data_IF_609791148986
#
_entry.id   IF_609791148986
#
_cell.length_a   1.000
_cell.length_b   1.000
_cell.length_c   1.000
_cell.angle_alpha   90.00
_cell.angle_beta   90.00
_cell.angle_gamma   90.00
#
_symmetry.space_group_name_H-M   'P 1'
#
loop_
_entity.id
_entity.type
_entity.pdbx_description
1 polymer ?
#
# COMPACT_ATOMS: atom_id res chain seq x y z
N UNK A 1 24.51 6.64 52.67
CA UNK A 1 23.53 5.73 52.39
C UNK A 1 23.57 5.29 50.59
N UNK A 2 23.80 4.10 50.49
CA UNK A 2 24.12 3.56 49.24
C UNK A 2 23.35 2.23 48.83
N UNK A 3 22.11 2.26 48.54
CA UNK A 3 21.58 1.60 48.31
C UNK A 3 20.00 1.54 47.33
N UNK A 4 20.93 2.11 45.89
CA UNK A 4 19.65 2.25 44.91
C UNK A 4 20.44 1.90 43.80
N UNK A 5 20.90 0.66 43.46
CA UNK A 5 22.12 0.49 42.31
C UNK A 5 21.57 -1.36 42.02
N UNK A 6 20.34 -1.63 42.19
CA UNK A 6 19.92 -2.96 41.72
C UNK A 6 18.60 -3.47 41.09
N UNK A 7 17.83 -2.92 40.73
CA UNK A 7 16.55 -3.25 39.93
C UNK A 7 15.55 -2.59 38.54
N UNK A 8 16.46 -2.05 38.22
CA UNK A 8 16.05 -1.97 36.67
C UNK A 8 16.40 -2.29 35.64
N UNK A 9 16.29 -3.53 35.56
CA UNK A 9 16.75 -4.94 34.34
C UNK A 9 15.90 -5.96 34.08
N UNK A 10 15.02 -5.97 35.43
CA UNK A 10 13.60 -7.09 35.05
C UNK A 10 12.48 -6.11 35.32
N UNK A 11 11.87 -5.57 33.79
CA UNK A 11 10.46 -5.32 33.95
C UNK A 11 10.33 -5.21 32.22
N UNK A 12 10.90 -4.78 31.36
CA UNK A 12 10.35 -4.45 30.17
C UNK A 12 10.46 -5.70 29.46
N UNK A 13 9.02 -6.44 30.30
CA UNK A 13 8.40 -7.52 29.24
C UNK A 13 8.13 -6.64 28.45
N UNK A 14 8.28 -7.55 26.73
CA UNK A 14 7.40 -7.22 25.59
C UNK A 14 6.06 -7.18 26.10
N UNK A 15 5.47 -7.03 26.45
CA UNK A 15 3.59 -7.10 26.04
C UNK A 15 3.79 -7.11 24.55
N UNK A 16 4.02 -7.74 24.08
CA UNK A 16 2.83 -8.01 22.49
C UNK A 16 1.70 -7.52 23.09
N UNK A 17 1.55 -5.99 22.42
CA UNK A 17 0.83 -5.55 22.15
C UNK A 17 -0.20 -6.37 20.75
N UNK A 18 -0.92 -7.73 21.48
CA UNK A 18 -1.72 -8.66 20.72
C UNK A 18 -2.25 -7.18 20.44
N UNK A 19 -2.55 -7.01 18.79
CA UNK A 19 -3.81 -6.21 18.44
C UNK A 19 -4.36 -7.12 18.04
N UNK A 20 -5.33 -7.21 18.81
CA UNK A 20 -6.58 -7.73 18.37
C UNK A 20 -7.81 -7.03 17.20
N UNK A 21 -7.01 -7.22 16.22
CA UNK A 21 -8.30 -6.88 14.90
C UNK A 21 -9.26 -7.86 15.62
N UNK A 22 -10.44 -6.97 15.46
CA UNK A 22 -12.11 -8.04 15.24
C UNK A 22 -11.66 -8.66 14.58
N UNK A 23 -11.50 -10.17 15.14
CA UNK A 23 -11.87 -11.09 14.07
C UNK A 23 -13.35 -10.81 13.58
N UNK A 24 -12.85 -11.08 12.50
CA UNK A 24 -14.17 -11.10 10.90
C UNK A 24 -14.43 -12.38 10.96
N UNK A 25 -15.18 -12.86 11.69
CA UNK A 25 -15.96 -14.14 11.53
C UNK A 25 -15.64 -14.93 10.44
N UNK A 26 -14.49 -15.56 10.82
CA UNK A 26 -14.34 -16.51 10.21
C UNK A 26 -15.19 -17.42 8.61
N UNK A 27 -15.56 -16.94 7.70
CA UNK A 27 -15.81 -17.38 6.20
C UNK A 27 -14.71 -18.76 6.35
N UNK A 28 -15.23 -19.73 6.51
CA UNK A 28 -14.82 -20.98 6.14
C UNK A 28 -13.55 -21.37 4.96
N UNK A 29 -12.48 -21.50 5.62
CA UNK A 29 -11.17 -21.17 4.52
C UNK A 29 -12.05 -22.28 2.76
N UNK A 30 -12.20 -21.61 1.96
CA UNK A 30 -12.70 -21.98 0.92
C UNK A 30 -11.26 -22.75 0.47
N UNK A 31 -11.34 -24.26 0.87
CA UNK A 31 -9.89 -24.96 0.23
C UNK A 31 -9.37 -24.59 -1.11
N UNK A 32 -8.24 -24.11 -1.08
CA UNK A 32 -7.71 -23.88 -2.41
C UNK A 32 -7.87 -24.95 -3.26
N UNK A 33 -8.66 -25.33 -4.50
CA UNK A 33 -8.82 -25.97 -5.13
C UNK A 33 -7.42 -25.76 -5.96
N UNK A 34 -6.42 -26.59 -6.36
CA UNK A 34 -5.39 -26.92 -7.32
C UNK A 34 -5.87 -26.13 -8.27
N UNK A 35 -5.21 -24.82 -8.69
CA UNK A 35 -5.72 -24.00 -10.13
C UNK A 35 -5.34 -25.90 -11.14
N UNK A 36 -6.36 -25.42 -11.82
CA UNK A 36 -5.59 -26.62 -13.04
C UNK A 36 -4.40 -25.69 -13.82
N UNK A 37 -3.47 -26.24 -14.11
CA UNK A 37 -2.71 -26.00 -14.74
C UNK A 37 -3.20 -24.95 -16.27
N UNK A 38 -2.73 -23.80 -16.23
CA UNK A 38 -3.18 -22.61 -17.01
C UNK A 38 -3.32 -22.86 -18.09
N UNK A 39 -3.77 -23.64 -19.02
CA UNK A 39 -3.68 -23.71 -20.47
C UNK A 39 -2.90 -23.25 -21.54
N UNK A 40 -1.86 -24.05 -21.96
CA UNK A 40 -0.63 -23.20 -22.62
C UNK A 40 -1.51 -22.42 -23.62
N UNK A 41 -1.24 -20.56 -23.13
CA UNK A 41 -1.69 -19.84 -23.98
C UNK A 41 -1.79 -19.97 -25.71
N UNK A 42 -2.92 -20.50 -25.99
CA UNK A 42 -3.24 -20.76 -27.27
C UNK A 42 -3.60 -19.68 -28.34
N UNK A 43 -2.02 -19.52 -29.11
CA UNK A 43 -2.36 -18.41 -29.67
C UNK A 43 -3.73 -17.92 -30.37
N UNK A 44 -3.70 -16.38 -30.12
CA UNK A 44 -4.84 -16.15 -30.84
C UNK A 44 -5.34 -16.43 -31.79
N UNK A 45 -6.55 -16.94 -32.35
CA UNK A 45 -6.60 -17.37 -33.54
C UNK A 45 -7.28 -16.06 -34.52
N UNK A 46 -6.19 -15.88 -35.70
CA UNK A 46 -6.29 -14.75 -36.87
C UNK A 46 -7.49 -15.10 -37.07
N UNK A 47 -8.16 -13.69 -37.31
CA UNK A 47 -9.41 -13.11 -37.51
C UNK A 47 -9.77 -13.86 -38.91
N UNK A 48 -10.23 -15.27 -39.11
CA UNK A 48 -10.38 -15.93 -40.44
C UNK A 48 -11.46 -15.18 -40.72
N UNK A 49 -11.22 -14.85 -42.50
CA UNK A 49 -12.45 -13.92 -43.18
C UNK A 49 -13.23 -15.75 -43.44
N UNK A 50 -14.08 -15.75 -42.55
CA UNK A 50 -15.43 -17.05 -42.74
C UNK A 50 -16.08 -16.24 -43.45
N UNK A 51 -16.03 -16.54 -44.90
CA UNK A 51 -17.45 -15.86 -45.90
C UNK A 51 -18.98 -16.86 -45.21
N UNK A 52 -19.95 -16.08 -45.73
CA UNK A 52 -21.18 -16.28 -44.57
C UNK A 52 -21.29 -17.33 -45.62
N UNK A 53 -22.07 -18.45 -44.61
CA UNK A 53 -22.73 -19.43 -45.14
C UNK A 53 -24.01 -19.30 -46.32
N UNK A 54 -23.81 -19.74 -47.24
CA UNK A 54 -24.42 -19.79 -48.69
C UNK A 54 -25.96 -20.31 -47.67
N UNK A 55 -27.23 -19.60 -47.57
CA UNK A 55 -27.96 -19.89 -47.65
C UNK A 55 -28.87 -19.38 -46.11
N UNK A 56 -28.15 -18.41 -45.36
CA UNK A 56 -28.50 -17.54 -44.33
C UNK A 56 -29.94 -16.31 -45.18
N UNK A 57 -30.74 -17.47 -44.99
CA UNK A 57 -32.38 -16.57 -45.03
C UNK A 57 -32.52 -15.00 -44.12
N UNK A 58 -32.30 -14.01 -44.53
CA UNK A 58 -32.39 -13.09 -43.87
C UNK A 58 -34.32 -13.02 -43.62
N UNK A 59 -34.56 -13.15 -42.37
CA UNK A 59 -35.91 -13.07 -42.01
C UNK A 59 -36.42 -11.27 -42.69
N UNK A 60 -37.58 -11.31 -43.32
CA UNK A 60 -38.00 -10.04 -43.67
C UNK A 60 -38.24 -9.25 -42.68
N UNK A 61 -37.37 -7.58 -42.94
CA UNK A 61 -37.52 -6.68 -41.93
C UNK A 61 -38.45 -6.17 -41.13
N UNK A 62 -38.89 -6.75 -40.24
CA UNK A 62 -40.09 -6.07 -40.13
C UNK A 62 -40.08 -4.48 -39.62
N UNK A 63 -41.51 -4.02 -40.73
CA UNK A 63 -41.73 -2.41 -40.38
C UNK A 63 -41.29 -1.92 -39.10
N UNK A 64 -40.04 -0.99 -39.10
CA UNK A 64 -39.94 -0.03 -38.39
C UNK A 64 -41.07 0.69 -37.86
N UNK A 65 -41.74 0.16 -36.70
CA UNK A 65 -42.81 1.14 -35.65
C UNK A 65 -42.42 2.44 -36.03
N UNK A 66 -43.41 3.45 -35.65
CA UNK A 66 -42.87 5.15 -35.70
C UNK A 66 -42.01 5.06 -34.55
N UNK A 67 -40.64 5.08 -35.04
CA UNK A 67 -39.61 5.24 -33.96
C UNK A 67 -39.68 6.05 -32.57
N UNK A 68 -39.35 6.24 -31.63
CA UNK A 68 -39.53 7.03 -30.43
C UNK A 68 -39.09 8.10 -31.20
N UNK A 69 -39.59 9.12 -30.87
CA UNK A 69 -39.37 10.56 -31.54
C UNK A 69 -37.62 10.85 -31.57
N UNK A 70 -36.81 11.68 -32.50
CA UNK A 70 -35.59 11.11 -32.42
C UNK A 70 -34.75 12.54 -31.51
N UNK A 71 -35.59 13.28 -30.95
CA UNK A 71 -35.43 14.10 -29.82
C UNK A 71 -36.23 13.77 -28.99
N UNK A 72 -35.62 13.23 -27.65
CA UNK A 72 -35.76 13.35 -26.47
C UNK A 72 -36.00 14.92 -25.88
N UNK A 73 -37.15 14.82 -24.78
CA UNK A 73 -37.71 16.25 -24.10
C UNK A 73 -35.87 16.47 -23.61
N UNK A 74 -35.52 17.77 -23.59
CA UNK A 74 -34.33 18.15 -22.93
C UNK A 74 -34.67 18.35 -21.11
N UNK A 75 -36.10 18.05 -20.88
CA UNK A 75 -36.02 17.47 -19.41
C UNK A 75 -36.15 16.02 -19.27
N UNK A 76 -35.95 15.37 -19.89
CA UNK A 76 -35.49 13.81 -19.70
C UNK A 76 -34.56 14.09 -19.62
N UNK A 77 -33.00 14.90 -19.62
CA UNK A 77 -32.12 14.58 -19.42
C UNK A 77 -31.33 14.89 -18.55
N UNK A 78 -32.35 15.73 -17.77
CA UNK A 78 -31.83 16.41 -16.24
C UNK A 78 -32.23 15.13 -15.51
N UNK A 79 -33.48 14.55 -15.99
CA UNK A 79 -34.08 13.51 -14.75
C UNK A 79 -32.89 11.98 -14.64
N UNK A 80 -32.11 11.97 -15.72
CA UNK A 80 -31.19 11.34 -15.76
C UNK A 80 -29.72 11.06 -15.20
N UNK A 81 -29.66 12.41 -15.32
CA UNK A 81 -28.12 12.81 -14.90
C UNK A 81 -28.56 13.07 -13.47
N UNK A 82 -29.40 12.97 -12.34
CA UNK A 82 -29.55 13.02 -11.26
C UNK A 82 -29.35 11.49 -10.68
N UNK A 83 -29.77 10.63 -11.44
CA UNK A 83 -30.37 9.39 -11.04
C UNK A 83 -28.80 8.38 -11.64
N UNK A 84 -27.64 9.43 -12.28
CA UNK A 84 -26.94 8.48 -12.94
C UNK A 84 -25.97 7.84 -11.92
N UNK A 85 -25.65 7.01 -11.04
CA UNK A 85 -24.78 6.27 -10.54
C UNK A 85 -23.34 6.92 -10.85
N UNK A 86 -23.21 7.94 -9.66
CA UNK A 86 -21.92 8.93 -9.82
C UNK A 86 -20.69 8.05 -9.96
N UNK A 87 -19.74 8.32 -10.81
CA UNK A 87 -18.97 7.95 -11.55
C UNK A 87 -17.85 7.78 -10.64
N UNK A 88 -17.90 7.87 -9.55
CA UNK A 88 -17.16 8.03 -8.52
C UNK A 88 -16.32 6.60 -8.50
N UNK A 89 -14.69 7.11 -8.78
CA UNK A 89 -13.72 6.26 -9.48
C UNK A 89 -13.33 5.06 -8.39
N UNK A 90 -13.81 3.84 -8.55
CA UNK A 90 -13.77 3.01 -7.71
C UNK A 90 -12.03 2.94 -7.10
N UNK A 91 -11.81 3.12 -6.17
CA UNK A 91 -10.76 3.29 -5.56
C UNK A 91 -10.37 1.49 -5.23
N UNK A 92 -9.02 1.01 -5.42
CA UNK A 92 -8.21 -0.05 -5.05
C UNK A 92 -7.46 0.56 -3.82
N UNK A 93 -7.85 0.06 -2.17
CA UNK A 93 -6.89 -0.45 -1.61
C UNK A 93 -5.48 -0.93 -1.68
N UNK A 94 -4.31 -0.44 -1.69
CA UNK A 94 -3.06 -0.73 -1.59
C UNK A 94 -2.34 -1.07 -0.14
N UNK A 95 -2.81 -0.47 0.82
CA UNK A 95 -1.79 -0.06 2.13
C UNK A 95 -1.74 -1.48 2.36
N UNK A 96 -2.21 -2.64 1.94
CA UNK A 96 -1.63 -3.77 2.72
C UNK A 96 -0.33 -4.45 2.31
N UNK A 97 0.32 -3.70 1.32
CA UNK A 97 1.84 -3.80 0.65
C UNK A 97 2.58 -3.18 1.70
N UNK A 98 2.05 -1.46 2.27
CA UNK A 98 2.87 -0.83 3.31
C UNK A 98 2.92 -1.18 4.42
N UNK A 99 1.99 -2.48 4.62
CA UNK A 99 1.79 -3.21 6.33
C UNK A 99 2.84 -4.48 5.97
N UNK A 100 3.16 -5.00 5.04
CA UNK A 100 4.27 -5.94 4.87
C UNK A 100 5.44 -5.76 5.02
N UNK A 101 5.59 -4.30 3.73
CA UNK A 101 6.67 -3.69 4.32
C UNK A 101 7.49 -3.14 5.49
N UNK A 102 6.10 -2.79 6.10
CA UNK A 102 6.22 -1.94 8.07
C UNK A 102 6.60 -3.58 8.60
N UNK A 103 5.86 -4.66 8.30
CA UNK A 103 5.69 -6.31 9.37
C UNK A 103 7.70 -6.90 8.82
N UNK A 104 7.67 -6.83 7.57
CA UNK A 104 9.03 -6.93 7.20
C UNK A 104 10.45 -5.99 8.25
N UNK A 105 9.95 -4.78 8.00
CA UNK A 105 11.00 -3.89 8.75
C UNK A 105 11.00 -4.22 10.23
N UNK A 106 9.69 -4.74 10.87
CA UNK A 106 9.78 -5.08 12.09
C UNK A 106 9.98 -6.31 12.78
N UNK A 107 9.87 -6.91 12.09
CA UNK A 107 10.74 -8.24 11.74
C UNK A 107 12.29 -8.45 12.39
N UNK A 108 13.06 -7.16 11.37
CA UNK A 108 14.54 -7.19 11.68
C UNK A 108 14.81 -6.12 12.93
N UNK A 109 14.10 -5.76 13.67
CA UNK A 109 14.58 -5.16 15.23
C UNK A 109 14.97 -5.94 16.27
N UNK A 110 14.44 -7.19 16.19
CA UNK A 110 15.22 -8.26 17.07
C UNK A 110 16.95 -8.59 16.67
N UNK A 111 17.25 -8.46 15.51
CA UNK A 111 18.63 -8.59 15.01
C UNK A 111 19.53 -7.54 15.79
N UNK A 112 19.05 -6.17 16.37
CA UNK A 112 20.05 -5.38 17.01
C UNK A 112 20.35 -5.53 18.28
N UNK A 113 19.36 -6.05 19.00
CA UNK A 113 19.58 -6.77 20.43
C UNK A 113 20.66 -8.01 20.09
N UNK A 114 20.39 -8.67 19.42
CA UNK A 114 21.20 -9.82 19.33
C UNK A 114 22.82 -9.65 18.65
N UNK A 115 22.97 -9.28 17.76
CA UNK A 115 24.41 -8.50 17.60
C UNK A 115 25.06 -7.42 18.41
N UNK A 116 24.69 -6.99 19.31
CA UNK A 116 24.68 -5.59 20.34
C UNK A 116 25.27 -4.15 19.22
N UNK A 117 25.68 -4.80 17.81
CA UNK A 117 26.28 -3.76 16.83
C UNK A 117 25.34 -2.86 16.40
N UNK A 118 25.16 -1.29 16.98
CA UNK A 118 24.17 -0.28 16.70
C UNK A 118 24.13 -0.48 15.30
N UNK A 119 25.28 -0.88 14.50
CA UNK A 119 25.08 -0.50 13.10
C UNK A 119 23.70 -1.59 12.39
N UNK A 120 23.26 -2.49 13.22
CA UNK A 120 21.89 -3.13 13.02
C UNK A 120 20.79 -2.75 12.95
N UNK A 121 20.53 -1.02 13.98
CA UNK A 121 19.26 -0.56 14.05
C UNK A 121 18.41 0.60 12.84
N UNK A 122 19.52 0.68 11.74
CA UNK A 122 19.94 1.17 10.44
C UNK A 122 18.75 0.71 9.78
N UNK A 123 18.57 -1.17 10.00
CA UNK A 123 17.92 -1.95 8.85
C UNK A 123 16.42 -1.67 9.13
N UNK A 124 15.96 -1.69 10.32
CA UNK A 124 14.18 -1.37 10.50
C UNK A 124 14.11 -0.02 10.42
N UNK A 125 14.66 1.02 10.84
CA UNK A 125 14.52 2.42 10.81
C UNK A 125 14.66 2.75 9.04
N UNK A 126 15.58 1.68 8.53
CA UNK A 126 15.39 2.44 6.80
C UNK A 126 14.26 2.29 6.54
N UNK A 127 13.69 0.93 6.43
CA UNK A 127 12.62 0.00 6.19
C UNK A 127 11.54 0.54 6.38
N UNK A 128 11.37 0.93 8.04
CA UNK A 128 9.77 1.42 8.41
C UNK A 128 10.36 3.31 7.54
N UNK A 129 10.94 3.86 7.02
CA UNK A 129 10.83 5.47 6.48
C UNK A 129 10.53 5.08 5.50
N UNK A 130 10.91 4.23 4.44
CA UNK A 130 11.32 4.49 3.40
C UNK A 130 10.21 3.76 2.76
N UNK A 131 9.38 2.53 3.36
CA UNK A 131 9.06 1.52 2.94
C UNK A 131 7.30 1.66 2.11
N UNK A 132 6.52 2.91 2.53
CA UNK A 132 5.40 3.36 2.56
C UNK A 132 5.86 4.42 1.06
N UNK A 133 6.56 5.09 1.13
CA UNK A 133 7.21 5.84 -0.14
C UNK A 133 7.54 5.06 -1.33
N UNK A 134 8.54 4.24 -1.51
CA UNK A 134 8.79 2.68 -2.28
C UNK A 134 7.46 2.56 -2.77
N UNK A 135 6.59 1.79 -2.14
CA UNK A 135 5.15 1.23 -2.34
C UNK A 135 4.37 2.86 -2.90
N UNK A 136 4.13 3.87 -2.43
CA UNK A 136 3.48 4.66 -3.20
C UNK A 136 4.02 5.08 -4.86
N UNK A 137 5.89 5.05 -4.82
CA UNK A 137 6.09 5.19 -5.86
C UNK A 137 5.96 4.21 -7.04
N UNK A 138 5.98 2.38 -6.97
CA UNK A 138 5.91 1.77 -7.64
C UNK A 138 4.57 1.73 -7.87
N UNK A 139 3.28 2.50 -7.33
CA UNK A 139 1.97 2.81 -7.83
C UNK A 139 2.32 3.97 -8.69
N UNK A 140 3.44 4.72 -9.30
CA UNK A 140 3.17 5.93 -10.09
C UNK A 140 2.39 7.32 -9.69
N UNK A 141 2.49 7.27 -7.73
CA UNK A 141 2.53 8.22 -6.84
C UNK A 141 3.28 8.70 -6.50
N UNK A 142 4.55 9.46 -7.51
CA UNK A 142 5.48 9.94 -7.18
C UNK A 142 5.66 10.94 -5.88
N UNK A 143 4.63 11.68 -5.95
CA UNK A 143 4.32 12.86 -5.56
C UNK A 143 3.17 12.79 -3.59
N UNK A 144 2.54 11.99 -3.77
CA UNK A 144 1.84 10.68 -2.82
C UNK A 144 3.20 10.22 -1.71
N UNK A 145 4.42 9.92 -2.31
CA UNK A 145 5.31 9.19 -1.67
C UNK A 145 6.11 10.19 -0.84
N UNK A 146 6.69 11.28 -1.80
CA UNK A 146 7.19 12.24 -1.00
C UNK A 146 6.57 13.65 0.17
N UNK A 147 4.78 12.94 -0.28
CA UNK A 147 4.23 13.71 1.03
C UNK A 147 4.10 12.97 2.19
N UNK A 148 4.50 11.48 2.23
CA UNK A 148 4.18 10.35 2.82
C UNK A 148 6.21 10.46 3.48
N UNK A 149 7.02 10.64 2.79
CA UNK A 149 7.89 10.57 3.65
C UNK A 149 8.10 11.98 4.19
N UNK A 150 8.21 13.03 4.24
CA UNK A 150 7.73 14.03 4.97
C UNK A 150 7.00 13.87 6.40
N UNK A 151 6.05 13.19 5.96
CA UNK A 151 5.10 13.30 6.89
C UNK A 151 5.64 12.12 8.00
N UNK A 152 6.25 11.49 7.73
CA UNK A 152 7.06 10.26 8.32
C UNK A 152 8.34 11.51 8.99
N UNK A 153 8.89 12.06 8.76
CA UNK A 153 9.78 12.77 9.35
C UNK A 153 8.92 13.99 10.44
N UNK A 154 8.39 14.40 10.09
CA UNK A 154 7.66 15.38 10.91
C UNK A 154 6.89 14.59 12.01
N UNK A 155 6.50 13.84 11.99
CA UNK A 155 5.62 13.04 13.36
C UNK A 155 6.58 12.17 14.43
N UNK A 156 7.66 11.74 13.35
CA UNK A 156 8.65 11.33 14.26
C UNK A 156 9.72 12.63 14.99
N UNK A 157 9.56 13.82 14.24
CA UNK A 157 10.28 14.91 14.95
C UNK A 157 9.58 15.43 15.88
N UNK A 158 8.20 15.24 15.90
CA UNK A 158 7.10 16.14 16.74
C UNK A 158 7.52 14.52 18.17
N UNK A 159 7.32 13.54 17.48
CA UNK A 159 7.60 12.05 18.46
C UNK A 159 8.68 12.59 19.66
N UNK A 160 9.82 13.18 19.16
CA UNK A 160 11.03 13.29 19.81
C UNK A 160 10.64 13.96 21.02
N UNK A 161 10.25 15.47 20.05
CA UNK A 161 9.98 16.41 21.40
C UNK A 161 8.64 16.09 21.92
N UNK A 162 7.67 15.09 22.23
CA UNK A 162 6.85 14.92 23.09
C UNK A 162 7.05 13.93 24.06
N UNK A 163 8.28 12.57 24.23
CA UNK A 163 9.18 12.17 24.27
C UNK A 163 10.16 12.79 25.55
N UNK A 164 10.84 13.63 25.06
CA UNK A 164 11.75 14.84 25.70
C UNK A 164 10.65 15.50 26.87
N UNK A 165 9.59 16.09 25.98
CA UNK A 165 8.73 16.42 27.28
C UNK A 165 8.44 15.96 28.22
N UNK A 166 7.71 14.74 28.03
CA UNK A 166 7.25 13.95 28.86
C UNK A 166 8.02 13.33 30.00
N UNK A 167 9.42 13.30 29.33
CA UNK A 167 10.46 12.44 30.55
C UNK A 167 10.89 14.25 32.07
N UNK A 168 10.80 15.25 30.78
CA UNK A 168 11.32 16.38 31.90
C UNK A 168 10.05 16.53 32.98
N UNK A 169 8.99 16.44 32.30
CA UNK A 169 7.84 16.46 33.24
C UNK A 169 7.22 15.24 34.50
N UNK A 170 7.84 14.10 33.91
CA UNK A 170 7.92 13.05 35.11
C UNK A 170 9.49 12.96 36.22
N UNK A 171 10.69 13.43 35.70
CA UNK A 171 11.61 13.23 36.15
C UNK A 171 11.95 14.62 36.74
N UNK A 172 10.65 15.77 37.33
CA UNK A 172 10.98 17.09 37.81
C UNK A 172 12.26 17.59 37.23
N UNK A 173 12.71 17.52 36.16
CA UNK A 173 13.97 18.22 35.67
C UNK A 173 14.90 18.54 36.61
N UNK A 174 15.35 17.44 37.69
CA UNK A 174 15.91 18.11 38.78
C UNK A 174 18.00 18.32 38.62
N UNK A 175 18.12 18.27 37.55
CA UNK A 175 19.76 18.51 36.87
C UNK A 175 20.37 16.98 37.37
N UNK A 176 19.69 15.69 37.70
CA UNK A 176 19.92 14.47 37.78
C UNK A 176 20.06 14.09 36.81
N UNK A 177 18.98 14.10 36.12
CA UNK A 177 18.56 13.15 34.92
C UNK A 177 19.73 12.64 33.43
N UNK A 178 20.27 11.53 33.75
CA UNK A 178 21.14 11.46 32.79
C UNK A 178 21.32 11.16 31.38
N UNK A 179 21.80 12.41 30.80
CA UNK A 179 21.68 12.63 29.38
C UNK A 179 21.15 10.89 28.39
N UNK A 180 21.66 9.92 28.83
CA UNK A 180 20.85 8.84 28.70
C UNK A 180 19.49 8.77 28.25
N UNK A 181 18.95 8.76 30.02
CA UNK A 181 17.37 8.97 29.90
C UNK A 181 16.65 9.64 28.41
N UNK A 182 16.97 10.83 28.53
CA UNK A 182 16.23 12.15 27.39
C UNK A 182 16.53 11.34 25.83
N UNK A 183 18.10 10.85 25.66
CA UNK A 183 17.89 10.00 24.16
C UNK A 183 17.07 8.84 24.31
N UNK A 184 17.08 8.35 25.09
CA UNK A 184 15.90 6.97 24.87
C UNK A 184 14.36 7.35 24.78
N UNK A 185 14.15 8.35 26.10
CA UNK A 185 13.13 9.28 25.85
C UNK A 185 12.65 9.84 24.53
N UNK A 186 13.65 10.18 23.69
CA UNK A 186 13.44 10.65 22.55
C UNK A 186 13.48 9.92 21.37
N UNK A 187 14.01 8.61 21.18
CA UNK A 187 14.20 7.40 20.46
C UNK A 187 13.06 6.65 20.79
N UNK A 188 12.02 6.82 21.81
CA UNK A 188 11.07 6.12 22.11
C UNK A 188 10.14 6.94 21.47
N UNK A 189 10.15 8.25 22.06
CA UNK A 189 9.14 8.76 21.27
C UNK A 189 9.34 9.53 19.59
N UNK A 190 10.64 9.30 19.35
CA UNK A 190 10.55 9.07 17.29
C UNK A 190 9.84 7.85 17.24
N UNK A 191 10.27 6.46 17.59
CA UNK A 191 9.39 5.20 16.87
C UNK A 191 8.21 5.54 16.81
N UNK A 192 7.63 5.95 18.09
CA UNK A 192 6.22 6.10 18.24
C UNK A 192 5.84 7.00 17.10
N UNK A 193 6.24 8.11 16.99
CA UNK A 193 6.16 9.31 15.97
C UNK A 193 5.49 7.97 14.38
N UNK A 194 6.82 7.68 14.17
CA UNK A 194 7.20 7.37 12.63
C UNK A 194 6.33 5.82 12.78
N UNK A 195 5.69 5.06 13.72
CA UNK A 195 4.77 4.23 13.68
C UNK A 195 3.26 4.51 13.29
N UNK A 196 3.22 5.80 13.82
CA UNK A 196 1.52 5.89 13.90
C UNK A 196 1.84 6.90 12.07
N UNK A 197 2.87 7.41 11.60
CA UNK A 197 3.14 7.66 10.59
C UNK A 197 2.75 6.71 9.84
N UNK A 198 3.22 5.73 9.62
CA UNK A 198 3.30 4.82 8.37
C UNK A 198 2.14 3.85 9.40
N UNK A 199 0.97 3.85 10.16
CA UNK A 199 -0.53 3.61 10.08
C UNK A 199 -1.56 4.45 9.35
N UNK A 200 -1.19 5.75 9.09
CA UNK A 200 -1.73 6.89 8.84
C UNK A 200 -1.43 7.04 7.29
N UNK A 201 -0.54 6.40 6.57
CA UNK A 201 -0.08 5.63 5.43
C UNK A 201 -0.84 4.66 4.81
N UNK A 202 -1.17 3.47 5.66
CA UNK A 202 -1.87 2.56 5.27
C UNK A 202 -3.19 2.55 4.80
N UNK A 203 -3.28 3.42 6.06
CA UNK A 203 -4.94 3.55 6.02
C UNK A 203 -5.68 4.39 5.53
N UNK A 204 -5.49 5.98 5.08
CA UNK A 204 -5.64 6.94 4.88
C UNK A 204 -4.87 7.27 2.64
N UNK A 205 -3.59 7.06 2.91
CA UNK A 205 -3.40 7.72 2.01
C UNK A 205 -3.24 6.39 0.54
N UNK A 206 -2.88 5.45 1.53
CA UNK A 206 -2.63 3.78 0.28
C UNK A 206 -4.01 3.92 -0.52
N UNK A 207 -4.68 4.45 -1.34
CA UNK A 207 -5.88 4.23 -2.18
C UNK A 207 -5.27 4.76 -3.43
N UNK A 208 -5.81 3.62 -4.72
CA UNK A 208 -5.53 4.34 -6.17
C UNK A 208 -6.71 4.41 -6.45
N UNK A 209 -7.31 5.60 -7.34
CA UNK A 209 -8.71 5.46 -7.87
C UNK A 209 -8.83 5.05 -9.24
N UNK A 210 -9.05 3.96 -9.64
CA UNK A 210 -9.02 2.87 -10.84
C UNK A 210 -9.80 4.50 -11.71
N UNK A 211 -9.61 4.57 -13.20
CA UNK A 211 -10.08 5.22 -14.09
C UNK A 211 -11.71 4.18 -14.35
N UNK A 212 -12.81 4.79 -14.39
CA UNK A 212 -13.95 4.17 -14.23
C UNK A 212 -13.73 3.73 -16.06
N UNK A 213 -14.50 2.24 -16.31
CA UNK A 213 -14.38 1.87 -17.65
C UNK A 213 -14.87 2.47 -18.81
N UNK A 214 -15.61 3.98 -18.75
CA UNK A 214 -15.38 4.95 -19.85
C UNK A 214 -14.45 5.46 -20.35
N UNK A 215 -13.53 5.65 -19.20
CA UNK A 215 -12.10 6.20 -19.37
C UNK A 215 -11.09 6.06 -20.12
N UNK A 216 -10.93 4.39 -19.78
CA UNK A 216 -9.86 3.46 -20.36
C UNK A 216 -9.94 3.67 -21.80
N UNK A 217 -10.95 3.82 -22.14
CA UNK A 217 -10.62 3.78 -23.82
C UNK A 217 -10.13 4.87 -24.91
N UNK A 218 -9.98 6.03 -23.36
CA UNK A 218 -9.97 7.23 -24.21
C UNK A 218 -8.75 7.61 -24.01
N UNK A 219 -7.59 6.93 -23.42
CA UNK A 219 -6.32 7.46 -23.16
C UNK A 219 -4.72 6.60 -24.23
N UNK A 220 -4.97 7.18 -25.01
CA UNK A 220 -3.70 7.17 -26.16
C UNK A 220 -2.36 7.75 -25.58
N UNK A 221 -1.91 7.15 -23.69
CA UNK A 221 -0.61 7.62 -23.36
C UNK A 221 0.05 6.62 -23.57
N UNK A 222 1.32 6.82 -23.94
CA UNK A 222 2.68 6.26 -23.97
C UNK A 222 2.72 5.78 -22.36
N UNK A 223 2.83 4.28 -23.04
CA UNK A 223 2.73 3.11 -21.81
C UNK A 223 3.98 2.97 -21.95
N UNK A 224 4.84 3.70 -20.94
CA UNK A 224 5.97 3.75 -20.61
C UNK A 224 5.77 2.53 -19.23
N UNK A 225 5.92 0.66 -19.57
CA UNK A 225 6.34 -0.28 -18.93
C UNK A 225 7.49 -0.34 -18.68
N UNK A 226 8.50 -0.24 -17.72
CA UNK A 226 9.56 -0.38 -17.16
C UNK A 226 9.00 -1.81 -16.16
N UNK A 227 9.98 -3.47 -16.73
CA UNK A 227 9.75 -4.29 -15.49
C UNK A 227 11.20 -5.13 -15.08
N UNK A 228 11.49 -4.88 -14.29
CA UNK A 228 12.72 -5.29 -13.42
C UNK A 228 12.96 -6.60 -13.99
N UNK A 229 13.06 -7.18 -14.79
CA UNK A 229 14.13 -8.92 -14.97
C UNK A 229 15.21 -9.53 -14.27
N UNK A 230 15.08 -10.23 -13.43
CA UNK A 230 15.63 -11.21 -12.48
C UNK A 230 16.46 -12.45 -13.38
N UNK A 231 16.93 -12.81 -14.04
CA UNK A 231 17.36 -13.96 -14.68
C UNK A 231 18.27 -14.57 -13.26
N UNK A 232 18.26 -15.95 -13.32
CA UNK A 232 19.19 -16.73 -12.62
C UNK A 232 19.21 -18.23 -13.39
N UNK A 233 20.30 -18.17 -13.62
CA UNK A 233 21.50 -19.64 -14.46
C UNK A 233 22.34 -20.33 -13.49
N UNK A 234 22.74 -21.32 -13.66
CA UNK A 234 23.54 -21.72 -13.02
C UNK A 234 24.63 -21.00 -13.27
N UNK A 235 25.75 -20.47 -12.16
CA UNK A 235 26.75 -19.76 -11.93
C UNK A 235 26.72 -18.04 -12.83
N UNK A 236 25.88 -17.66 -12.64
CA UNK A 236 24.79 -16.23 -13.66
C UNK A 236 23.77 -15.82 -12.68
N UNK A 237 23.71 -14.52 -12.07
CA UNK A 237 22.54 -13.90 -12.02
C UNK A 237 22.57 -12.36 -12.77
N UNK A 238 21.18 -12.05 -13.82
CA UNK A 238 21.84 -11.14 -14.13
C UNK A 238 20.38 -10.28 -13.84
N UNK A 239 20.64 -8.81 -13.11
CA UNK A 239 19.67 -8.08 -13.64
C UNK A 239 19.43 -6.92 -14.13
N UNK A 240 18.03 -6.77 -14.93
CA UNK A 240 17.92 -6.09 -16.48
C UNK A 240 16.98 -5.06 -15.76
N UNK A 241 16.35 -4.51 -16.89
CA UNK A 241 15.16 -3.61 -17.16
C UNK A 241 14.70 -3.82 -18.53
N UNK A 242 13.49 -4.23 -18.81
CA UNK A 242 12.88 -4.66 -19.91
C UNK A 242 11.77 -3.86 -20.14
N UNK A 243 11.24 -3.08 -21.22
CA UNK A 243 9.54 -2.60 -21.30
C UNK A 243 9.15 -2.10 -22.59
N UNK A 244 8.18 -1.85 -22.56
CA UNK A 244 7.67 -0.73 -23.59
C UNK A 244 7.90 0.72 -23.48
N UNK A 245 8.71 1.03 -24.56
CA UNK A 245 8.98 2.52 -24.25
C UNK A 245 8.54 3.40 -25.70
#
# INVERSE_FOLDING_TARGET
MPLCHLSVLLGVTPALLAVSLPARADAPPTALQPMPPSPGAQPAPKPGTQPPPPGAFFPPRQPVGPGPSPYPDPRDYEAYDENRPENTPARRWYGWQTLLAMGASSATFPLAFVTTDGSFLGLPISGFLLGGPIVHWSHGHVRRGFNVLGMHFGLSAAGILLGLGLDCAIDVCTGHGKVENLLYAGMVGAGLGLLTSNIIDATVIAYEDRPGEVNAARQPGLQLSLVPTLDLHQGRATLGIGGTF
#
